data_IF_027437194992
#
_entry.id   IF_027437194992
#
_cell.length_a   1.000
_cell.length_b   1.000
_cell.length_c   1.000
_cell.angle_alpha   90.00
_cell.angle_beta   90.00
_cell.angle_gamma   90.00
#
_symmetry.space_group_name_H-M   'P 1'
#
loop_
_entity.id
_entity.type
_entity.pdbx_description
1 polymer ?
#
# COMPACT_ATOMS: atom_id res chain seq x y z
N UNK A 1 -15.86 2.90 -0.12
CA UNK A 1 -14.67 1.73 -0.40
C UNK A 1 -13.52 2.37 -0.88
N UNK A 2 -12.08 1.94 -1.09
CA UNK A 2 -10.76 2.65 -1.37
C UNK A 2 -11.12 2.94 -3.04
N UNK A 3 -11.84 2.32 -4.23
CA UNK A 3 -12.20 2.81 -5.13
C UNK A 3 -13.01 3.85 -5.41
N UNK A 4 -13.55 4.03 -4.49
CA UNK A 4 -14.62 5.62 -4.92
C UNK A 4 -13.63 6.58 -4.30
N UNK A 5 -12.75 6.55 -3.35
CA UNK A 5 -11.91 7.63 -3.11
C UNK A 5 -10.43 7.65 -4.03
N UNK A 6 -9.96 6.54 -4.13
CA UNK A 6 -8.89 6.43 -5.38
C UNK A 6 -9.78 6.82 -6.56
N UNK A 7 -10.53 6.79 -7.32
CA UNK A 7 -10.75 7.30 -8.51
C UNK A 7 -11.58 8.78 -8.38
N UNK A 8 -12.20 8.80 -7.38
CA UNK A 8 -12.41 10.83 -6.77
C UNK A 8 -10.92 11.51 -7.40
N UNK A 9 -9.72 10.54 -6.34
CA UNK A 9 -8.34 11.72 -6.51
C UNK A 9 -8.01 11.77 -8.02
N UNK A 10 -8.25 10.79 -8.84
CA UNK A 10 -7.77 10.51 -9.94
C UNK A 10 -8.10 11.48 -10.91
N UNK A 11 -9.79 11.90 -10.66
CA UNK A 11 -10.38 12.96 -11.55
C UNK A 11 -9.98 14.16 -11.10
N UNK A 12 -9.97 14.15 -10.01
CA UNK A 12 -8.88 15.35 -9.46
C UNK A 12 -7.79 15.50 -9.42
N UNK A 13 -7.31 14.83 -10.19
CA UNK A 13 -5.40 15.15 -10.77
C UNK A 13 -5.09 15.51 -9.39
N UNK A 14 -5.54 14.48 -7.55
CA UNK A 14 -4.24 14.90 -6.56
C UNK A 14 -3.23 13.44 -6.45
N UNK A 15 -1.99 14.01 -6.43
CA UNK A 15 -1.00 12.95 -5.88
C UNK A 15 -0.76 13.79 -4.66
N UNK A 16 -0.33 12.67 -3.74
CA UNK A 16 0.05 12.57 -2.90
C UNK A 16 1.55 12.18 -2.18
N UNK A 17 2.22 13.23 -1.04
CA UNK A 17 3.73 12.63 -0.78
C UNK A 17 3.71 11.75 0.16
N UNK A 18 2.91 11.62 0.54
CA UNK A 18 2.64 10.07 1.62
C UNK A 18 1.74 9.18 1.46
N UNK A 19 1.58 8.43 1.60
CA UNK A 19 0.32 7.38 1.40
C UNK A 19 0.47 6.28 2.23
N UNK A 20 -0.59 6.18 3.59
CA UNK A 20 -0.43 4.70 4.51
C UNK A 20 -1.44 4.20 4.05
N UNK A 21 -1.17 2.99 4.62
CA UNK A 21 -1.97 1.68 3.84
C UNK A 21 -1.97 0.69 5.07
N UNK A 22 -3.48 0.65 5.40
CA UNK A 22 -3.35 -0.37 6.62
C UNK A 22 -4.85 -0.84 6.20
N UNK A 23 -5.28 -1.56 5.57
CA UNK A 23 -6.35 -2.58 4.79
C UNK A 23 -6.60 -3.36 6.20
N UNK A 24 -8.02 -3.60 6.39
CA UNK A 24 -8.29 -4.43 7.33
C UNK A 24 -8.10 -5.84 6.72
N UNK A 25 -7.33 -7.20 7.90
CA UNK A 25 -6.84 -7.97 6.97
C UNK A 25 -7.99 -9.35 6.93
N UNK A 26 -8.38 -9.47 5.68
CA UNK A 26 -9.05 -11.05 5.25
C UNK A 26 -8.36 -12.05 5.63
N UNK A 27 -9.12 -12.84 5.67
CA UNK A 27 -8.47 -14.13 6.66
C UNK A 27 -8.26 -14.97 4.90
N UNK A 28 -7.17 -15.89 5.20
CA UNK A 28 -6.96 -16.61 4.10
C UNK A 28 -7.43 -17.08 3.31
N UNK A 29 -8.82 -16.91 3.45
CA UNK A 29 -10.12 -17.57 2.88
C UNK A 29 -10.80 -16.81 2.13
N UNK A 30 -10.72 -15.55 2.05
CA UNK A 30 -11.30 -14.41 1.33
C UNK A 30 -10.78 -14.31 0.23
N UNK A 31 -9.74 -15.52 -0.43
CA UNK A 31 -9.11 -14.44 -1.50
C UNK A 31 -8.93 -13.46 -2.29
N UNK A 32 -8.81 -11.97 -1.15
CA UNK A 32 -8.97 -10.77 -1.81
C UNK A 32 -7.48 -10.21 -1.03
N UNK A 33 -6.25 -10.20 -1.96
CA UNK A 33 -5.16 -9.38 -1.56
C UNK A 33 -5.21 -7.92 -1.40
N UNK A 34 -5.92 -7.09 -0.72
CA UNK A 34 -6.25 -5.88 -0.76
C UNK A 34 -5.15 -4.77 -0.78
N UNK A 35 -4.02 -5.30 -0.38
CA UNK A 35 -2.74 -5.12 -0.12
C UNK A 35 -2.18 -4.64 -1.57
N UNK A 36 -2.50 -5.65 -2.63
CA UNK A 36 -1.51 -5.72 -4.11
C UNK A 36 -2.54 -4.59 -5.24
N UNK A 37 -4.18 -5.04 -4.70
CA UNK A 37 -5.36 -4.52 -5.51
C UNK A 37 -4.92 -3.22 -5.29
N UNK A 38 -5.25 -2.43 -4.20
CA UNK A 38 -4.81 -1.17 -3.70
C UNK A 38 -3.53 -0.80 -4.01
N UNK A 39 -2.02 -1.18 -4.42
CA UNK A 39 -1.10 -0.82 -4.49
C UNK A 39 -1.28 -0.75 -6.32
N UNK A 40 -1.72 -1.27 -6.64
CA UNK A 40 -1.77 -1.33 -8.23
C UNK A 40 -3.14 0.16 -8.70
N UNK A 41 -3.71 -0.04 -7.89
CA UNK A 41 -4.89 1.28 -8.01
C UNK A 41 -4.04 2.60 -7.47
N UNK A 42 -2.65 2.68 -6.64
CA UNK A 42 -1.96 3.93 -6.13
C UNK A 42 -1.20 4.30 -7.88
N UNK A 43 -0.57 3.25 -8.22
CA UNK A 43 0.44 3.19 -9.02
C UNK A 43 -0.35 3.51 -10.41
N UNK A 44 -1.23 3.05 -10.98
CA UNK A 44 -1.96 2.56 -12.13
C UNK A 44 -2.92 4.54 -12.31
N UNK A 45 -3.17 4.83 -11.07
CA UNK A 45 -3.54 6.48 -11.02
C UNK A 45 -2.54 7.55 -10.73
N UNK A 46 -1.02 6.98 -10.47
CA UNK A 46 -0.37 8.16 -10.42
C UNK A 46 -0.97 8.98 -9.12
N UNK A 47 -1.26 8.17 -8.07
CA UNK A 47 -1.46 8.86 -6.37
C UNK A 47 -0.43 9.41 -5.74
N UNK A 48 1.01 8.37 -5.89
CA UNK A 48 2.26 8.70 -5.48
C UNK A 48 2.90 9.89 -6.14
N UNK A 49 3.42 10.57 -5.49
CA UNK A 49 4.23 11.33 -6.50
C UNK A 49 5.34 11.02 -6.65
N UNK A 50 6.67 11.74 -7.12
CA UNK A 50 7.81 11.33 -7.22
C UNK A 50 8.53 11.66 -6.32
N UNK A 51 9.03 10.50 -5.61
CA UNK A 51 9.90 10.80 -4.25
C UNK A 51 9.09 10.84 -2.76
N UNK A 52 7.69 9.96 -3.44
CA UNK A 52 7.17 10.14 -2.58
C UNK A 52 6.72 8.69 -1.33
N UNK A 53 6.37 8.47 -0.46
CA UNK A 53 6.28 7.50 0.24
C UNK A 53 5.23 6.51 0.67
N UNK A 54 5.45 5.13 0.05
CA UNK A 54 4.22 4.27 0.85
C UNK A 54 4.59 3.59 1.83
N UNK A 55 3.80 3.49 2.83
CA UNK A 55 4.04 3.09 3.87
C UNK A 55 2.69 2.19 4.18
N UNK A 56 3.37 1.08 4.16
CA UNK A 56 2.05 -0.79 4.29
C UNK A 56 2.40 -1.15 5.57
N UNK A 57 0.98 -1.16 6.44
CA UNK A 57 1.19 -1.77 7.72
C UNK A 57 0.76 -3.13 7.33
N UNK A 58 0.87 -3.86 8.59
CA UNK A 58 0.16 -5.56 8.64
C UNK A 58 0.64 -6.39 9.97
N UNK A 59 -0.08 -7.09 10.51
CA UNK A 59 0.10 -7.96 11.82
C UNK A 59 0.88 -8.63 10.79
N UNK A 60 2.15 -9.28 12.02
CA UNK A 60 3.16 -9.98 11.56
C UNK A 60 2.85 -11.24 10.99
N UNK A 61 1.52 -11.90 11.74
CA UNK A 61 0.95 -13.10 10.82
C UNK A 61 0.75 -13.07 9.65
N UNK A 62 0.50 -11.85 9.09
CA UNK A 62 -0.15 -11.57 7.63
C UNK A 62 0.96 -11.03 6.79
N UNK A 63 2.25 -11.01 7.12
CA UNK A 63 3.32 -10.15 6.62
C UNK A 63 3.56 -11.19 5.40
N UNK A 64 3.21 -12.04 5.09
CA UNK A 64 4.17 -12.35 3.81
C UNK A 64 2.55 -12.23 2.46
N UNK A 65 1.64 -11.53 2.73
CA UNK A 65 0.69 -10.67 2.29
C UNK A 65 1.10 -9.76 1.72
N UNK A 66 1.94 -8.69 2.48
CA UNK A 66 2.63 -7.70 1.84
C UNK A 66 3.59 -8.18 1.30
N UNK A 67 3.85 -7.07 -0.22
CA UNK A 67 4.40 -7.77 -1.15
C UNK A 67 6.15 -6.90 -0.67
N UNK A 68 6.61 -8.14 -1.58
CA UNK A 68 8.07 -8.04 -1.00
C UNK A 68 9.09 -6.59 -2.08
N UNK A 69 8.60 -6.78 -3.09
CA UNK A 69 9.10 -5.88 -4.01
C UNK A 69 7.66 -5.30 -4.94
N UNK A 70 7.74 -3.69 -5.51
CA UNK A 70 6.29 -3.35 -5.96
C UNK A 70 7.11 -2.76 -6.91
N UNK A 71 6.71 -2.82 -8.27
CA UNK A 71 7.40 -2.29 -9.73
C UNK A 71 7.33 -1.14 -9.51
N UNK A 72 8.72 -0.37 -10.38
CA UNK A 72 8.83 1.71 -10.00
C UNK A 72 9.07 1.81 -8.47
N UNK A 73 9.11 1.31 -7.35
CA UNK A 73 9.15 1.58 -6.66
C UNK A 73 10.12 1.05 -5.39
N UNK A 74 11.04 1.82 -4.92
CA UNK A 74 12.48 1.32 -4.14
C UNK A 74 11.75 1.21 -2.77
N UNK A 75 12.07 -0.15 -2.38
CA UNK A 75 11.97 -0.79 -0.90
C UNK A 75 12.99 -0.11 -0.24
N UNK A 76 12.75 0.73 1.14
CA UNK A 76 13.51 1.48 2.18
C UNK A 76 13.90 1.08 3.24
N UNK A 77 12.70 0.16 3.86
CA UNK A 77 13.01 -0.18 5.48
C UNK A 77 12.10 -1.39 5.53
N UNK A 78 12.36 -2.30 6.33
CA UNK A 78 11.32 -3.14 7.33
C UNK A 78 11.41 -2.87 8.94
N UNK A 79 10.52 -2.61 9.09
CA UNK A 79 10.29 -2.48 10.73
C UNK A 79 9.56 -2.86 11.53
N UNK A 80 9.42 -4.14 12.52
CA UNK A 80 9.02 -5.17 13.45
C UNK A 80 8.84 -3.98 14.59
N UNK A 81 7.55 -4.09 15.16
CA UNK A 81 7.01 -3.34 16.42
C UNK A 81 5.72 -4.90 17.20
N UNK A 82 6.28 -5.58 18.16
CA UNK A 82 5.73 -6.44 18.36
C UNK A 82 5.23 -6.89 17.13
N UNK A 83 3.64 -7.38 17.15
CA UNK A 83 2.78 -8.37 16.37
C UNK A 83 2.95 -7.11 15.18
N UNK A 84 3.34 -6.29 14.51
CA UNK A 84 2.87 -5.29 14.26
C UNK A 84 4.53 -5.28 13.10
N UNK A 85 3.78 -5.40 11.44
CA UNK A 85 5.42 -4.73 10.67
C UNK A 85 4.64 -3.89 9.61
N UNK A 86 5.86 -3.42 9.43
CA UNK A 86 5.71 -2.02 8.86
C UNK A 86 6.37 -1.79 7.39
N UNK A 87 6.33 -1.64 6.29
CA UNK A 87 7.17 -1.56 5.04
C UNK A 87 6.64 -0.29 4.91
N UNK A 88 8.00 0.16 4.80
CA UNK A 88 8.00 1.74 3.44
C UNK A 88 8.67 1.32 2.05
N UNK A 89 8.08 1.73 1.36
CA UNK A 89 8.23 2.08 -0.34
C UNK A 89 8.68 3.54 -0.64
N UNK A 90 9.36 3.78 -1.42
CA UNK A 90 9.41 5.17 -2.23
C UNK A 90 9.46 4.90 -3.59
N UNK A 91 8.82 6.11 -4.40
CA UNK A 91 9.05 5.99 -5.90
C UNK A 91 9.19 7.21 -6.31
#
# INVERSE_FOLDING_TARGET
SADKTINKSSKDNISYHIIYLDPPFFKKEDRINLYEETVELILKHKLLKEGGRLLMEAARETQDFLPKEIPGLTKRKDRNFGSVVLKEFRN
#
